data_IF_697387688036
#
_entry.id   IF_697387688036
#
_cell.length_a   1.000
_cell.length_b   1.000
_cell.length_c   1.000
_cell.angle_alpha   90.00
_cell.angle_beta   90.00
_cell.angle_gamma   90.00
#
_symmetry.space_group_name_H-M   'P 1'
#
loop_
_entity.id
_entity.type
_entity.pdbx_description
1 polymer ?
#
# COMPACT_ATOMS: atom_id res chain seq x y z
N UNK A 1 7.33 -9.79 2.78
CA UNK A 1 7.25 -8.39 2.98
C UNK A 1 6.93 -8.12 1.11
N UNK A 2 6.78 -7.09 1.23
CA UNK A 2 6.44 -6.41 -0.50
C UNK A 2 7.61 -6.08 -1.06
N UNK A 3 8.14 -6.60 -1.72
CA UNK A 3 9.49 -6.03 -2.53
C UNK A 3 9.26 -6.13 -3.72
N UNK A 4 9.18 -4.25 -4.46
CA UNK A 4 9.38 -4.19 -5.71
C UNK A 4 10.29 -4.01 -6.72
N UNK A 5 11.61 -4.33 -6.48
CA UNK A 5 13.13 -3.99 -6.67
C UNK A 5 12.62 -4.66 -8.07
N UNK A 6 13.49 -3.67 -9.20
CA UNK A 6 13.45 -4.19 -10.94
C UNK A 6 11.70 -4.54 -11.44
N UNK A 7 10.70 -4.44 -10.78
CA UNK A 7 9.54 -4.00 -11.18
C UNK A 7 8.93 -2.53 -11.11
N UNK A 8 9.16 -2.19 -10.50
CA UNK A 8 8.60 -1.08 -10.07
C UNK A 8 9.60 0.27 -10.22
N UNK A 9 9.72 1.38 -10.75
CA UNK A 9 10.42 2.85 -11.09
C UNK A 9 9.43 3.70 -11.66
N UNK A 10 10.61 5.11 -11.17
CA UNK A 10 10.20 6.16 -11.36
C UNK A 10 9.32 6.38 -12.97
N UNK A 11 10.50 6.13 -13.61
CA UNK A 11 10.47 6.05 -15.19
C UNK A 11 9.15 5.52 -15.96
N UNK A 12 8.71 4.09 -15.27
CA UNK A 12 7.43 3.10 -15.30
C UNK A 12 6.39 4.15 -14.30
N UNK A 13 6.95 4.55 -13.54
CA UNK A 13 5.26 5.35 -12.86
C UNK A 13 5.01 6.40 -13.68
N UNK A 14 5.41 7.13 -14.30
CA UNK A 14 5.26 8.14 -15.22
C UNK A 14 4.53 7.92 -16.42
N UNK A 15 4.43 6.53 -16.82
CA UNK A 15 3.63 6.32 -17.47
C UNK A 15 2.64 5.17 -17.50
N UNK A 16 2.27 4.69 -15.90
CA UNK A 16 1.64 3.93 -15.93
C UNK A 16 1.21 3.75 -14.48
N UNK A 17 0.42 3.24 -14.20
CA UNK A 17 0.24 2.80 -12.87
C UNK A 17 0.39 1.71 -13.08
N UNK A 18 1.10 1.18 -11.66
CA UNK A 18 1.26 -0.53 -10.68
C UNK A 18 -0.13 -0.70 -10.02
N UNK A 19 -0.41 -1.89 -9.84
CA UNK A 19 -1.08 -2.35 -8.96
C UNK A 19 -1.00 -3.39 -8.85
N UNK A 20 -0.89 -4.28 -7.46
CA UNK A 20 -0.69 -5.25 -6.93
C UNK A 20 -1.86 -6.48 -5.70
N UNK A 21 -0.93 -7.44 -5.48
CA UNK A 21 -1.71 -7.39 -4.27
C UNK A 21 -1.57 -8.33 -3.30
N UNK A 22 -1.20 -8.69 -2.13
CA UNK A 22 -0.53 -9.20 -1.16
C UNK A 22 -1.38 -9.46 0.18
N UNK A 23 -1.72 -10.96 0.56
CA UNK A 23 -2.45 -12.03 1.44
C UNK A 23 -3.59 -11.11 1.75
N UNK A 24 -4.21 -10.31 0.90
CA UNK A 24 -5.63 -9.83 1.25
C UNK A 24 -5.26 -8.69 1.18
N UNK A 25 -4.22 -7.87 1.28
CA UNK A 25 -4.26 -6.50 0.88
C UNK A 25 -4.53 -6.12 -0.52
N UNK A 26 -5.25 -5.36 -1.34
CA UNK A 26 -5.14 -5.23 -2.66
C UNK A 26 -3.79 -3.21 -2.40
N UNK A 27 -3.30 -3.11 -3.40
CA UNK A 27 -2.53 -1.91 -3.88
C UNK A 27 -2.53 -1.59 -4.81
N UNK A 28 -1.96 -0.03 -5.33
CA UNK A 28 -1.58 0.08 -6.45
C UNK A 28 -0.54 1.27 -5.74
N UNK A 29 0.09 1.95 -7.06
CA UNK A 29 1.04 3.28 -6.64
C UNK A 29 0.77 3.82 -8.12
N UNK A 30 0.79 5.20 -8.28
CA UNK A 30 0.24 5.77 -9.04
C UNK A 30 1.24 7.28 -9.21
N UNK A 31 1.34 8.02 -9.92
CA UNK A 31 1.88 9.42 -10.21
C UNK A 31 0.24 10.62 -9.96
N UNK A 32 0.24 11.35 -9.09
CA UNK A 32 -0.38 12.64 -8.87
C UNK A 32 0.55 13.47 -10.27
N UNK A 33 0.05 14.27 -10.47
CA UNK A 33 0.51 15.26 -11.52
C UNK A 33 0.02 16.54 -10.26
N UNK A 34 0.73 17.36 -10.01
CA UNK A 34 1.23 18.72 -9.49
C UNK A 34 0.23 19.87 -10.50
N UNK A 35 -0.51 20.55 -9.57
CA UNK A 35 -1.85 22.02 -10.42
C UNK A 35 -0.97 22.45 -9.66
N UNK A 36 -0.91 23.72 -10.79
CA UNK A 36 -0.51 25.55 -10.81
C UNK A 36 0.98 25.49 -9.69
N UNK A 37 2.11 24.71 -11.07
CA UNK A 37 3.76 24.87 -10.47
C UNK A 37 3.97 23.54 -9.15
N UNK A 38 3.27 23.08 -8.43
CA UNK A 38 3.41 22.11 -7.50
C UNK A 38 4.03 20.95 -8.02
N UNK A 39 5.07 19.80 -7.69
CA UNK A 39 5.63 18.92 -8.00
C UNK A 39 4.59 17.76 -8.14
N UNK A 40 5.06 16.88 -8.78
CA UNK A 40 4.61 15.56 -9.52
C UNK A 40 4.35 14.82 -7.78
N UNK A 41 3.50 14.31 -7.43
CA UNK A 41 3.75 13.26 -6.08
C UNK A 41 3.18 11.60 -6.48
N UNK A 42 3.95 10.82 -5.40
CA UNK A 42 3.64 9.33 -5.61
C UNK A 42 2.75 9.12 -4.88
N UNK A 43 1.69 8.59 -5.08
CA UNK A 43 0.70 8.22 -4.43
C UNK A 43 0.56 6.32 -4.48
N UNK A 44 0.84 5.88 -2.94
CA UNK A 44 0.39 4.84 -2.76
C UNK A 44 -1.11 5.02 -2.37
N UNK A 45 -2.00 3.32 -2.77
CA UNK A 45 -3.23 2.94 -2.34
C UNK A 45 -3.33 2.02 -1.36
N UNK A 46 -4.46 1.26 -0.68
CA UNK A 46 -4.30 0.38 0.14
C UNK A 46 -5.77 0.23 0.06
N UNK A 47 -6.34 -1.31 0.07
CA UNK A 47 -8.05 -1.71 0.31
C UNK A 47 -7.69 -3.02 0.69
N UNK A 48 -8.65 -3.84 1.30
CA UNK A 48 -9.28 -4.93 1.43
C UNK A 48 -9.77 -5.51 -0.19
N UNK A 49 -9.11 -6.85 0.18
CA UNK A 49 -9.49 -8.00 -1.44
C UNK A 49 -10.74 -8.28 -1.25
N UNK A 50 -11.81 -8.71 -1.78
CA UNK A 50 -10.80 -9.16 -3.10
C UNK A 50 -11.66 -8.76 -4.05
N UNK A 51 -12.31 -7.13 -3.92
CA UNK A 51 -12.64 -6.32 -5.07
C UNK A 51 -11.84 -5.31 -5.58
N UNK A 52 -11.69 -4.93 -6.70
CA UNK A 52 -10.81 -4.21 -7.20
C UNK A 52 -11.02 -2.51 -7.15
N UNK A 53 -10.07 -2.11 -7.26
CA UNK A 53 -10.42 -0.28 -6.46
C UNK A 53 -11.47 0.77 -6.93
N UNK A 54 -12.03 0.54 -8.40
CA UNK A 54 -13.23 1.14 -8.84
C UNK A 54 -14.34 0.73 -7.99
N UNK A 55 -14.87 -0.56 -7.78
CA UNK A 55 -16.05 -1.12 -7.31
C UNK A 55 -15.61 -1.31 -5.48
N UNK A 56 -14.85 -0.72 -4.86
CA UNK A 56 -14.02 -0.90 -3.11
C UNK A 56 -14.45 0.78 -2.72
N UNK A 57 -15.89 0.41 -1.84
CA UNK A 57 -16.22 1.67 -1.16
C UNK A 57 -15.09 2.92 -0.89
N UNK A 58 -15.01 3.99 -0.87
CA UNK A 58 -13.88 5.02 -0.62
C UNK A 58 -13.29 4.58 0.93
N UNK A 59 -14.35 4.91 2.05
CA UNK A 59 -13.58 4.10 3.01
C UNK A 59 -12.95 3.15 3.54
N UNK A 60 -12.62 2.35 2.83
CA UNK A 60 -12.04 1.18 2.79
C UNK A 60 -10.72 0.92 1.74
N UNK A 61 -10.62 2.32 1.35
CA UNK A 61 -8.94 2.93 0.82
C UNK A 61 -8.07 3.59 1.45
N UNK A 62 -7.14 3.26 1.68
CA UNK A 62 -5.96 3.93 2.91
C UNK A 62 -4.94 4.61 1.84
N UNK A 63 -4.90 6.01 1.30
CA UNK A 63 -3.87 6.60 0.77
C UNK A 63 -2.55 7.52 1.91
N UNK A 64 -1.47 7.29 0.81
CA UNK A 64 -0.66 7.21 1.33
C UNK A 64 0.36 7.96 0.14
N UNK A 65 0.50 9.77 0.21
CA UNK A 65 1.52 10.22 -0.66
C UNK A 65 2.54 10.90 -0.37
N UNK A 66 3.66 10.50 -1.50
CA UNK A 66 5.42 10.55 -1.28
C UNK A 66 5.94 11.41 -2.59
N UNK A 67 7.00 11.70 -2.26
CA UNK A 67 7.91 12.47 -3.15
C UNK A 67 7.86 11.62 -4.52
N UNK A 68 7.73 11.95 -5.52
CA UNK A 68 7.74 11.57 -7.06
C UNK A 68 9.09 11.02 -7.47
N UNK A 69 9.91 10.95 -6.62
CA UNK A 69 11.54 10.21 -6.67
C UNK A 69 11.95 8.64 -6.10
N UNK A 70 12.92 8.21 -6.57
CA UNK A 70 13.40 7.37 -6.58
C UNK A 70 13.21 6.64 -4.72
N UNK A 71 13.79 7.67 -3.85
CA UNK A 71 13.35 7.59 -2.49
C UNK A 71 12.36 7.61 -2.08
N UNK A 72 11.29 8.36 -2.53
CA UNK A 72 9.79 8.22 -2.34
C UNK A 72 9.07 6.93 -2.73
N UNK A 73 9.08 6.29 -3.83
CA UNK A 73 8.73 4.84 -4.09
C UNK A 73 9.71 4.02 -3.30
N UNK A 74 10.94 3.78 -2.88
CA UNK A 74 11.32 3.01 -1.65
C UNK A 74 10.60 3.44 -0.03
N UNK A 75 10.05 4.65 0.32
CA UNK A 75 9.11 4.64 1.45
C UNK A 75 7.77 4.78 1.18
N UNK A 76 7.01 4.47 -0.54
CA UNK A 76 6.15 3.96 -0.31
C UNK A 76 6.20 2.38 -0.35
N UNK A 77 6.91 1.91 -0.68
CA UNK A 77 6.97 0.30 -0.54
C UNK A 77 7.44 0.02 1.13
N UNK A 78 7.94 0.97 1.70
CA UNK A 78 8.22 0.59 3.58
C UNK A 78 6.87 0.26 3.77
N UNK A 79 5.96 1.46 3.46
CA UNK A 79 4.71 2.06 3.82
C UNK A 79 3.78 1.19 3.72
N UNK A 80 3.73 0.70 2.70
CA UNK A 80 3.32 -0.62 1.81
C UNK A 80 3.16 -2.09 2.89
N UNK A 81 4.74 -2.30 3.73
CA UNK A 81 4.29 -3.37 4.47
C UNK A 81 4.04 -2.88 5.42
N UNK A 82 4.44 -1.63 6.09
CA UNK A 82 3.91 -1.17 7.59
C UNK A 82 2.73 -1.44 7.61
N UNK A 83 1.83 -0.84 6.50
CA UNK A 83 -0.09 -0.91 6.41
C UNK A 83 0.05 -1.97 6.37
N UNK A 84 0.36 -2.95 5.74
CA UNK A 84 -0.41 -4.56 5.88
C UNK A 84 -0.02 -5.30 7.37
N UNK A 85 1.30 -4.77 7.88
CA UNK A 85 1.03 -5.66 9.40
C UNK A 85 0.05 -4.78 10.38
N UNK A 86 -0.17 -3.32 10.32
CA UNK A 86 -0.83 -2.62 11.17
C UNK A 86 -2.64 -3.12 11.17
N UNK A 87 -2.49 -3.28 9.81
CA UNK A 87 -3.90 -3.54 9.55
C UNK A 87 -4.73 -4.65 8.65
N UNK A 88 -3.87 -5.28 8.15
CA UNK A 88 -3.75 -6.64 7.37
C UNK A 88 -3.52 -7.72 7.44
N UNK A 89 -2.58 -8.18 8.42
CA UNK A 89 -1.80 -9.25 9.21
C UNK A 89 -3.31 -9.66 10.15
N UNK A 90 -3.08 -10.99 9.82
CA UNK A 90 -4.51 -11.07 11.10
C UNK A 90 -3.74 -11.28 12.10
N UNK A 91 -4.89 -10.49 13.28
CA UNK A 91 -4.57 -10.68 14.44
C UNK A 91 -4.09 -11.40 15.32
N UNK A 92 -2.37 -11.56 15.70
CA UNK A 92 -1.83 -12.73 16.52
C UNK A 92 -2.67 -12.59 17.85
N UNK A 93 -3.83 -13.54 17.73
CA UNK A 93 -4.84 -13.78 18.78
C UNK A 93 -3.54 -14.30 19.86
N UNK A 94 -3.33 -13.59 20.76
CA UNK A 94 -2.83 -13.89 22.51
C UNK A 94 -3.63 -14.99 22.57
N UNK A 95 -2.53 -16.05 22.70
CA UNK A 95 -3.21 -17.35 22.88
C UNK A 95 -3.47 -17.20 24.64
N UNK A 96 -4.70 -17.26 24.58
CA UNK A 96 -5.13 -17.77 25.81
C UNK A 96 -4.46 -18.41 26.91
N UNK A 97 -4.08 -18.00 28.06
CA UNK A 97 -3.35 -18.29 29.28
C UNK A 97 -3.97 -19.85 29.52
N UNK A 98 -3.39 -20.93 28.90
CA UNK A 98 -3.66 -22.45 29.50
C UNK A 98 -4.47 -22.47 31.06
N UNK A 99 -5.44 -23.27 31.14
CA UNK A 99 -6.47 -23.06 32.13
C UNK A 99 -5.71 -22.92 33.51
N UNK A 100 -6.05 -22.40 34.55
CA UNK A 100 -5.84 -23.17 35.93
C UNK A 100 -7.59 -23.96 35.69
N UNK A 101 -6.94 -25.39 36.31
CA UNK A 101 -7.95 -26.10 36.33
C UNK A 101 -8.04 -25.95 38.09
N UNK A 102 -8.76 -25.54 38.72
CA UNK A 102 -9.35 -25.88 39.88
C UNK A 102 -9.38 -27.63 40.34
#
# INVERSE_FOLDING_TARGET
MIDLKGMVSIPFLKKAVFTGSSRGMNFLLRKLSGEDGKEDRLQAAVWPGPFIFAVTEEEKKIFQDFSFSPEGLKEAVDWLNQIYEARFAPETSPSEPAGVKD
#
